data_IF_018191519483
#
_entry.id   IF_018191519483
#
_cell.length_a   1.000
_cell.length_b   1.000
_cell.length_c   1.000
_cell.angle_alpha   90.00
_cell.angle_beta   90.00
_cell.angle_gamma   90.00
#
_symmetry.space_group_name_H-M   'P 1'
#
loop_
_entity.id
_entity.type
_entity.pdbx_description
1 polymer ?
#
# COMPACT_ATOMS: atom_id res chain seq x y z
N UNK A 1 -22.42 14.66 13.79
CA UNK A 1 -21.38 14.33 13.56
C UNK A 1 -20.45 14.62 14.88
N UNK A 2 -20.40 13.48 15.89
CA UNK A 2 -19.63 13.94 16.85
C UNK A 2 -18.24 14.26 16.68
N UNK A 3 -18.47 15.93 17.66
CA UNK A 3 -16.93 16.32 17.60
C UNK A 3 -15.64 15.94 17.98
N UNK A 4 -14.87 15.26 17.33
CA UNK A 4 -13.32 14.33 17.63
C UNK A 4 -12.84 15.67 18.63
N UNK A 5 -12.50 15.71 19.78
CA UNK A 5 -11.18 15.96 20.28
C UNK A 5 -9.83 16.25 19.33
N UNK A 6 -9.20 17.52 19.31
CA UNK A 6 -8.13 17.60 18.35
C UNK A 6 -6.79 16.45 19.04
N UNK A 7 -7.05 15.36 19.53
CA UNK A 7 -6.33 14.55 19.79
C UNK A 7 -6.53 13.55 19.39
N UNK A 8 -7.77 13.49 19.15
CA UNK A 8 -8.17 11.68 18.47
C UNK A 8 -8.52 12.46 16.41
N UNK A 9 -8.06 13.28 16.36
CA UNK A 9 -7.88 13.81 14.52
C UNK A 9 -6.26 13.66 14.57
N UNK A 10 -5.44 13.24 15.08
CA UNK A 10 -3.69 13.27 15.45
C UNK A 10 -3.49 11.52 15.60
N UNK A 11 -2.89 11.39 14.91
CA UNK A 11 -1.89 10.00 14.61
C UNK A 11 -0.75 9.69 13.99
N UNK A 12 0.00 8.59 13.97
CA UNK A 12 0.84 8.28 13.35
C UNK A 12 0.58 7.38 12.25
N UNK A 13 1.83 7.68 10.78
CA UNK A 13 1.60 7.02 9.87
C UNK A 13 3.01 6.01 10.32
N UNK A 14 2.28 4.63 9.98
CA UNK A 14 3.04 3.94 9.89
C UNK A 14 3.87 2.77 8.40
N UNK A 15 4.72 2.75 8.47
CA UNK A 15 5.06 2.00 7.24
C UNK A 15 6.15 1.12 7.57
N UNK A 16 6.08 -0.17 6.44
CA UNK A 16 7.12 -1.38 6.41
C UNK A 16 6.77 -2.19 5.45
N UNK A 17 7.80 -2.73 4.60
CA UNK A 17 7.33 -3.26 3.93
C UNK A 17 7.98 -5.29 4.30
N UNK A 18 6.60 -5.38 3.40
CA UNK A 18 6.05 -7.31 3.50
C UNK A 18 6.43 -7.82 2.34
N UNK A 19 6.92 -9.00 2.32
CA UNK A 19 7.40 -10.11 1.44
C UNK A 19 6.09 -10.24 0.39
N UNK A 20 5.86 -10.49 -0.62
CA UNK A 20 4.28 -10.99 -0.94
C UNK A 20 4.69 -12.27 -1.76
N UNK A 21 4.06 -12.89 -1.86
CA UNK A 21 4.04 -14.12 -2.83
C UNK A 21 3.86 -13.92 -4.65
N UNK A 22 5.35 -14.21 -4.92
CA UNK A 22 4.81 -14.03 -6.30
C UNK A 22 3.49 -14.90 -7.38
N UNK A 23 2.56 -13.74 -7.72
CA UNK A 23 1.50 -14.95 -8.04
C UNK A 23 0.37 -13.81 -9.51
N UNK A 24 0.17 -14.79 -10.31
CA UNK A 24 -0.54 -13.97 -11.44
C UNK A 24 -1.91 -14.94 -11.54
N UNK A 25 -2.82 -14.83 -11.35
CA UNK A 25 -4.33 -15.62 -11.50
C UNK A 25 -4.85 -14.43 -12.47
N UNK A 26 -5.70 -15.73 -13.69
CA UNK A 26 -7.13 -15.37 -14.18
C UNK A 26 -7.99 -15.20 -13.20
N UNK A 27 -9.09 -14.39 -13.29
CA UNK A 27 -10.70 -14.36 -12.60
C UNK A 27 -10.62 -14.59 -13.66
N UNK A 28 -11.65 -15.74 -13.91
CA UNK A 28 -12.22 -16.68 -14.50
C UNK A 28 -13.51 -15.77 -15.11
N UNK A 29 -14.29 -15.21 -13.94
CA UNK A 29 -15.51 -14.04 -14.15
C UNK A 29 -15.48 -12.75 -14.46
N UNK A 30 -14.76 -11.94 -14.34
CA UNK A 30 -14.40 -11.15 -14.77
C UNK A 30 -13.18 -11.11 -16.14
N UNK A 31 -12.50 -11.96 -16.63
CA UNK A 31 -11.92 -11.98 -17.89
C UNK A 31 -10.33 -11.00 -17.37
N UNK A 32 -10.09 -11.21 -16.05
CA UNK A 32 -9.32 -10.04 -15.52
C UNK A 32 -8.02 -10.92 -15.18
N UNK A 33 -6.69 -10.61 -15.36
CA UNK A 33 -5.48 -10.71 -14.77
C UNK A 33 -5.55 -10.30 -13.31
N UNK A 34 -5.50 -10.93 -12.19
CA UNK A 34 -5.62 -10.68 -10.65
C UNK A 34 -4.10 -11.10 -9.87
N UNK A 35 -3.20 -10.24 -9.36
CA UNK A 35 -2.21 -9.98 -9.22
C UNK A 35 -1.30 -8.97 -8.80
N UNK A 36 -0.52 -9.13 -8.29
CA UNK A 36 0.39 -7.86 -7.48
C UNK A 36 1.58 -7.16 -8.65
N UNK A 37 1.22 -6.39 -9.71
CA UNK A 37 2.33 -6.05 -10.80
C UNK A 37 3.30 -5.08 -10.33
N UNK A 38 4.36 -5.07 -10.75
CA UNK A 38 5.23 -4.15 -10.23
C UNK A 38 5.11 -2.92 -10.96
N UNK A 39 4.61 -2.23 -10.09
CA UNK A 39 4.04 -0.37 -10.54
C UNK A 39 5.35 0.64 -10.66
N UNK A 40 6.88 -0.21 -10.15
CA UNK A 40 7.77 0.52 -10.77
C UNK A 40 7.93 1.95 -10.14
N UNK A 41 9.16 2.94 -11.53
CA UNK A 41 9.31 4.07 -11.52
C UNK A 41 8.42 4.78 -12.60
N UNK A 42 7.16 4.01 -13.38
CA UNK A 42 6.79 4.82 -14.63
C UNK A 42 5.09 3.75 -14.58
N UNK A 43 3.96 4.61 -15.12
CA UNK A 43 2.67 4.86 -14.90
C UNK A 43 2.20 3.47 -16.10
N UNK A 44 3.93 2.59 -16.19
CA UNK A 44 3.12 1.44 -17.31
C UNK A 44 3.49 0.24 -16.51
N UNK A 45 2.21 -0.47 -17.05
CA UNK A 45 2.49 -1.69 -16.17
C UNK A 45 3.74 -2.38 -16.78
N UNK A 46 4.40 -3.39 -15.38
CA UNK A 46 5.54 -3.96 -16.33
C UNK A 46 4.50 -5.79 -15.98
N UNK A 47 5.21 -6.45 -17.45
CA UNK A 47 4.77 -7.79 -17.23
C UNK A 47 5.70 -8.85 -15.78
N UNK A 48 6.25 -7.80 -14.92
CA UNK A 48 7.06 -8.65 -13.96
C UNK A 48 6.05 -8.72 -12.62
N UNK A 49 6.36 -9.57 -11.87
CA UNK A 49 5.24 -9.73 -10.77
C UNK A 49 6.25 -9.24 -9.30
N UNK A 50 5.67 -8.77 -8.55
CA UNK A 50 6.31 -7.95 -7.42
C UNK A 50 6.06 -9.12 -6.09
N UNK A 51 7.20 -8.81 -5.68
CA UNK A 51 7.42 -9.53 -4.19
C UNK A 51 8.06 -8.73 -2.87
N UNK A 52 7.45 -7.38 -3.37
CA UNK A 52 7.68 -6.69 -2.19
C UNK A 52 6.21 -5.49 -2.02
N UNK A 53 5.75 -5.47 -1.13
CA UNK A 53 5.14 -4.90 -1.08
C UNK A 53 5.16 -3.70 0.24
N UNK A 54 5.59 -2.69 0.36
CA UNK A 54 5.43 -1.34 0.97
C UNK A 54 4.29 -0.65 1.45
N UNK A 55 3.52 -1.04 2.52
CA UNK A 55 2.60 -0.79 3.23
C UNK A 55 2.51 0.26 4.09
N UNK A 56 1.60 1.07 3.76
CA UNK A 56 0.90 2.52 4.55
C UNK A 56 0.01 2.49 5.69
N UNK A 57 -0.11 2.54 7.09
CA UNK A 57 -0.95 2.45 7.32
C UNK A 57 -1.10 3.71 8.72
N UNK A 58 -2.09 4.13 8.64
CA UNK A 58 -2.59 5.41 9.07
C UNK A 58 -3.44 4.61 11.05
N UNK A 59 -2.39 5.28 11.99
CA UNK A 59 -3.18 4.73 13.69
C UNK A 59 -3.17 6.05 13.93
N UNK A 60 -4.60 6.29 14.39
CA UNK A 60 -5.28 7.27 15.27
C UNK A 60 -4.40 7.32 16.56
N UNK A 61 -3.96 8.44 17.70
CA UNK A 61 -3.82 8.31 18.74
C UNK A 61 -4.81 8.20 19.77
N UNK A 62 -5.62 8.85 19.94
CA UNK A 62 -6.98 9.08 20.58
C UNK A 62 -8.13 8.13 20.60
N UNK A 63 -8.18 7.00 19.61
CA UNK A 63 -8.87 6.08 19.31
C UNK A 63 -8.19 4.86 18.88
N UNK A 64 -8.79 3.56 19.51
CA UNK A 64 -8.38 2.34 18.45
C UNK A 64 -8.77 1.91 17.29
N UNK A 65 -8.22 3.15 16.27
CA UNK A 65 -8.12 3.26 14.80
C UNK A 65 -7.25 2.63 14.10
N UNK A 66 -7.21 1.60 13.45
CA UNK A 66 -6.01 1.80 12.30
C UNK A 66 -6.24 1.02 11.06
N UNK A 67 -6.10 1.77 9.76
CA UNK A 67 -6.50 1.70 8.65
C UNK A 67 -5.38 1.68 7.88
N UNK A 68 -5.24 0.81 6.72
CA UNK A 68 -4.39 0.69 5.41
C UNK A 68 -4.52 2.13 4.60
N UNK A 69 -3.71 2.82 4.43
CA UNK A 69 -4.10 3.83 3.65
C UNK A 69 -3.61 3.81 1.97
N UNK A 70 -2.32 2.76 1.62
CA UNK A 70 -1.44 2.71 0.80
C UNK A 70 -0.74 1.63 0.57
N UNK A 71 -0.80 1.02 -0.16
CA UNK A 71 0.47 -0.10 -0.56
C UNK A 71 0.88 0.43 -1.97
N UNK A 72 2.30 -0.28 -2.07
CA UNK A 72 2.71 -0.23 -3.25
C UNK A 72 3.80 -1.38 -3.25
N UNK A 73 3.49 -2.10 -4.51
CA UNK A 73 3.91 -3.44 -5.15
C UNK A 73 4.88 -3.24 -6.11
N UNK A 74 6.28 -3.79 -5.72
CA UNK A 74 7.40 -3.28 -6.57
C UNK A 74 7.79 -5.08 -6.34
N UNK A 75 9.30 -4.75 -7.19
CA UNK A 75 9.91 -6.25 -7.25
C UNK A 75 11.47 -6.21 -6.80
N UNK A 76 11.24 -4.77 -6.15
CA UNK A 76 12.83 -4.55 -5.66
C UNK A 76 12.33 -3.61 -3.94
N UNK A 77 13.08 -4.22 -3.06
CA UNK A 77 12.62 -3.45 -1.92
C UNK A 77 12.96 -1.84 -1.86
N UNK A 78 11.73 -1.25 -1.89
CA UNK A 78 11.55 0.32 -1.94
C UNK A 78 11.56 1.37 -0.58
N UNK A 79 12.96 1.38 -0.22
CA UNK A 79 12.81 2.38 1.07
C UNK A 79 13.45 3.66 0.14
N UNK A 80 11.84 4.33 0.97
CA UNK A 80 12.03 6.01 0.71
C UNK A 80 11.70 6.58 -0.52
N UNK A 81 11.53 6.39 -2.01
CA UNK A 81 11.59 7.27 -2.56
C UNK A 81 9.89 7.18 -2.91
N UNK A 82 9.06 6.47 -1.97
CA UNK A 82 7.47 6.26 -2.11
C UNK A 82 7.00 7.54 -1.45
N UNK A 83 8.01 7.79 -0.21
CA UNK A 83 7.39 9.05 0.43
C UNK A 83 7.23 10.10 0.09
N UNK A 84 7.72 10.97 -1.38
CA UNK A 84 7.68 11.89 -2.15
C UNK A 84 6.26 11.93 -2.71
N UNK A 85 5.73 10.77 -3.42
CA UNK A 85 4.60 11.04 -4.02
C UNK A 85 3.68 10.47 -3.01
N UNK A 86 3.86 10.79 -1.51
CA UNK A 86 2.32 10.54 -0.81
C UNK A 86 2.18 11.47 -0.38
N UNK A 87 2.89 13.00 -0.60
CA UNK A 87 2.77 14.35 -0.15
C UNK A 87 3.03 15.28 -0.92
#
# INVERSE_FOLDING_TARGET
>A
MATKDEFQRHGILVFDEMVVRKEMRVHSKSMTYVGFSDFGDAATASDDLADHGLVFTFRAFGDNYSQPIAVFASKVPRKEQCLHSLF
#
